data_IF_087871018962
#
_entry.id   IF_087871018962
#
_cell.length_a   1.000
_cell.length_b   1.000
_cell.length_c   1.000
_cell.angle_alpha   90.00
_cell.angle_beta   90.00
_cell.angle_gamma   90.00
#
_symmetry.space_group_name_H-M   'P 1'
#
loop_
_entity.id
_entity.type
_entity.pdbx_description
1 polymer ?
#
# COMPACT_ATOMS: atom_id res chain seq x y z
N UNK A 1 -1.09 2.91 21.69
CA UNK A 1 -2.45 2.04 21.20
C UNK A 1 -1.68 0.69 20.82
N UNK A 2 -1.80 -0.69 20.93
CA UNK A 2 -1.24 -1.89 20.03
C UNK A 2 -1.77 -2.40 18.79
N UNK A 3 -0.63 -2.59 17.50
CA UNK A 3 -1.33 -2.71 16.35
C UNK A 3 -1.79 -4.33 16.46
N UNK A 4 -2.92 -4.49 15.98
CA UNK A 4 -4.04 -5.57 16.14
C UNK A 4 -3.19 -6.70 15.01
N UNK A 5 -2.87 -7.53 15.46
CA UNK A 5 -1.94 -9.04 15.03
C UNK A 5 -2.81 -9.14 13.87
N UNK A 6 -3.91 -9.11 13.50
CA UNK A 6 -5.02 -9.78 12.54
C UNK A 6 -3.70 -9.31 11.47
N UNK A 7 -3.29 -7.72 11.33
CA UNK A 7 -2.86 -7.08 10.01
C UNK A 7 -1.54 -8.07 9.57
N UNK A 8 -1.33 -8.22 10.58
CA UNK A 8 0.58 -9.32 10.54
C UNK A 8 -0.08 -10.54 9.81
N UNK A 9 -0.97 -10.72 10.36
CA UNK A 9 -1.26 -12.10 9.84
C UNK A 9 -1.87 -12.40 8.39
N UNK A 10 -2.72 -10.80 7.93
CA UNK A 10 -2.98 -10.63 6.67
C UNK A 10 -1.77 -10.93 5.87
N UNK A 11 -0.85 -10.07 6.25
CA UNK A 11 0.43 -10.00 5.21
C UNK A 11 1.61 -10.82 5.16
N UNK A 12 2.22 -12.22 6.42
CA UNK A 12 2.25 -12.80 6.26
C UNK A 12 1.74 -13.67 5.52
N UNK A 13 0.57 -14.15 5.00
CA UNK A 13 -0.37 -14.87 4.65
C UNK A 13 -0.47 -14.42 2.86
N UNK A 14 -0.15 -13.65 2.10
CA UNK A 14 -0.39 -12.79 1.46
C UNK A 14 1.28 -14.04 0.33
N UNK A 15 0.24 -13.97 -0.78
CA UNK A 15 1.05 -14.87 -1.95
C UNK A 15 1.99 -13.91 -2.75
N UNK A 16 2.72 -12.93 -2.34
CA UNK A 16 3.18 -12.05 -3.59
C UNK A 16 3.58 -11.66 -4.27
N UNK A 17 2.71 -11.19 -5.74
CA UNK A 17 2.92 -11.09 -7.15
C UNK A 17 3.17 -12.16 -7.88
N UNK A 18 1.91 -13.41 -7.25
CA UNK A 18 1.95 -14.67 -7.83
C UNK A 18 1.15 -14.56 -9.21
N UNK A 19 0.07 -13.31 -8.95
CA UNK A 19 -0.65 -13.15 -9.75
C UNK A 19 -0.45 -12.29 -10.80
N UNK A 20 0.21 -11.20 -11.17
CA UNK A 20 0.79 -10.51 -11.94
C UNK A 20 0.77 -10.70 -13.10
N UNK A 21 0.45 -10.01 -14.12
CA UNK A 21 0.37 -10.16 -15.40
C UNK A 21 -0.64 -11.30 -15.96
N UNK A 22 -1.76 -11.77 -15.00
CA UNK A 22 -2.98 -12.48 -15.19
C UNK A 22 -4.37 -12.18 -15.34
N UNK A 23 -5.20 -12.08 -15.73
CA UNK A 23 -6.70 -11.50 -16.13
C UNK A 23 -7.24 -11.01 -14.95
N UNK A 24 -7.43 -9.89 -14.33
CA UNK A 24 -7.70 -9.24 -13.17
C UNK A 24 -9.59 -9.63 -13.12
N UNK A 25 -9.95 -9.75 -12.15
CA UNK A 25 -11.26 -9.77 -11.94
C UNK A 25 -12.10 -8.58 -11.33
N UNK A 26 -11.44 -7.58 -10.84
CA UNK A 26 -11.06 -6.82 -10.70
C UNK A 26 -11.97 -5.34 -11.09
N UNK A 27 -12.97 -5.29 -10.89
CA UNK A 27 -14.02 -3.52 -11.52
C UNK A 27 -12.86 -2.54 -11.71
N UNK A 28 -13.60 -1.92 -12.63
CA UNK A 28 -12.57 -0.51 -12.89
C UNK A 28 -11.16 -0.17 -11.53
N UNK A 29 -10.28 -0.77 -12.72
CA UNK A 29 -9.09 -0.77 -12.37
C UNK A 29 -8.09 -1.21 -13.92
N UNK A 30 -7.30 -0.22 -13.86
CA UNK A 30 -6.37 -0.26 -15.30
C UNK A 30 -5.68 -1.57 -15.11
N UNK A 31 -5.34 -2.50 -16.04
CA UNK A 31 -4.29 -3.53 -15.80
C UNK A 31 -3.37 -3.67 -16.71
N UNK A 32 -2.53 -3.54 -15.98
CA UNK A 32 -1.25 -3.48 -17.16
C UNK A 32 -0.76 -4.89 -17.14
N UNK A 33 0.20 -5.70 -17.93
CA UNK A 33 0.57 -6.86 -18.67
C UNK A 33 2.04 -7.30 -18.33
N UNK A 34 3.00 -6.13 -17.80
CA UNK A 34 4.22 -6.72 -17.26
C UNK A 34 5.02 -5.98 -16.50
N UNK A 35 6.28 -6.09 -16.05
CA UNK A 35 6.82 -5.28 -14.78
C UNK A 35 7.45 -3.72 -15.75
N UNK A 36 7.28 -3.98 -17.03
CA UNK A 36 8.05 -2.83 -17.56
C UNK A 36 7.06 -1.83 -17.45
N UNK A 37 5.77 -1.95 -17.82
CA UNK A 37 4.66 -1.08 -18.00
C UNK A 37 3.67 -0.86 -16.40
N UNK A 38 4.60 -1.41 -15.56
CA UNK A 38 4.11 -1.23 -13.97
C UNK A 38 4.94 -0.76 -13.96
N UNK A 39 6.54 -0.72 -14.32
CA UNK A 39 7.17 0.20 -13.86
C UNK A 39 7.04 1.53 -14.15
N UNK A 40 6.32 1.66 -15.67
CA UNK A 40 6.13 3.34 -16.39
C UNK A 40 5.13 3.77 -15.37
N UNK A 41 4.35 2.99 -14.45
CA UNK A 41 3.31 3.38 -13.57
C UNK A 41 3.88 4.00 -12.09
N UNK A 42 4.50 2.88 -11.68
CA UNK A 42 5.24 3.14 -10.17
C UNK A 42 6.36 4.12 -10.14
N UNK A 43 6.70 4.55 -11.19
CA UNK A 43 7.90 5.65 -11.12
C UNK A 43 7.66 6.53 -11.52
N UNK A 44 5.60 7.10 -12.02
CA UNK A 44 5.63 8.10 -12.49
C UNK A 44 4.91 8.97 -10.94
N UNK A 45 5.57 10.49 -11.17
CA UNK A 45 4.77 11.17 -10.15
C UNK A 45 3.73 11.62 -9.45
N UNK A 46 2.76 11.07 -10.39
CA UNK A 46 1.15 10.91 -10.29
C UNK A 46 1.08 9.93 -9.35
N UNK A 47 1.91 8.55 -8.93
CA UNK A 47 1.76 7.31 -8.80
C UNK A 47 2.03 8.36 -6.94
N UNK A 48 3.45 8.93 -6.71
CA UNK A 48 3.90 9.15 -5.19
C UNK A 48 2.87 10.21 -5.07
N UNK A 49 2.46 11.62 -5.62
CA UNK A 49 1.52 12.20 -5.32
C UNK A 49 0.12 11.54 -4.87
N UNK A 50 -0.56 10.92 -5.65
CA UNK A 50 -1.50 9.81 -4.85
C UNK A 50 -1.32 9.50 -3.65
N UNK A 51 -0.38 8.60 -3.44
CA UNK A 51 -0.24 7.85 -2.37
C UNK A 51 0.18 8.97 -1.29
N UNK A 52 0.97 10.10 -1.55
CA UNK A 52 1.14 10.80 -0.43
C UNK A 52 -0.08 11.54 0.06
N UNK A 53 -1.19 11.93 -1.21
CA UNK A 53 -2.08 12.70 -0.49
C UNK A 53 -3.64 11.84 0.20
N UNK A 54 -3.19 10.66 -0.17
CA UNK A 54 -4.23 9.61 0.85
C UNK A 54 -3.26 9.53 1.90
N UNK A 55 -1.98 9.89 2.37
CA UNK A 55 -1.75 9.70 3.53
C UNK A 55 -1.82 11.14 4.22
N UNK A 56 -2.04 12.18 3.35
CA UNK A 56 -2.48 13.47 3.87
C UNK A 56 -3.92 13.55 4.58
N UNK A 57 -4.37 12.49 3.98
CA UNK A 57 -5.95 12.90 4.20
C UNK A 57 -6.13 12.18 5.08
N UNK A 58 -5.66 11.23 5.86
CA UNK A 58 -5.47 10.19 7.02
C UNK A 58 -5.00 10.85 8.25
N UNK A 59 -3.64 11.50 7.87
CA UNK A 59 -3.06 12.23 9.07
C UNK A 59 -3.64 13.71 9.30
N UNK A 60 -4.90 14.41 8.30
CA UNK A 60 -5.73 15.40 8.59
C UNK A 60 -6.69 14.94 9.38
N UNK A 61 -7.55 13.94 8.92
CA UNK A 61 -8.59 13.46 9.62
C UNK A 61 -8.90 12.83 10.76
N UNK A 62 -7.13 12.25 11.30
CA UNK A 62 -7.06 12.09 12.57
C UNK A 62 -6.57 12.96 13.39
N UNK A 63 -5.66 13.95 13.05
CA UNK A 63 -5.61 15.07 13.50
C UNK A 63 -6.61 15.92 14.01
N UNK A 64 -7.73 16.14 13.49
CA UNK A 64 -8.58 16.96 13.44
C UNK A 64 -9.72 16.41 14.47
N UNK A 65 -10.19 15.00 14.26
CA UNK A 65 -11.23 14.24 15.12
C UNK A 65 -10.85 13.43 15.98
N UNK A 66 -9.85 13.15 16.07
CA UNK A 66 -8.96 12.18 16.56
C UNK A 66 -7.06 12.56 17.34
N UNK A 67 -7.84 13.19 17.94
CA UNK A 67 -5.99 13.83 18.42
C UNK A 67 -5.69 13.44 19.32
N UNK A 68 -6.44 12.60 20.40
CA UNK A 68 -5.82 11.73 21.79
C UNK A 68 -5.00 10.57 20.91
N UNK A 69 -5.73 9.63 19.57
CA UNK A 69 -5.11 8.80 19.30
C UNK A 69 -3.83 8.84 18.19
N UNK A 70 -4.50 10.30 17.26
CA UNK A 70 -3.43 10.79 16.56
C UNK A 70 -2.00 10.53 16.90
N UNK A 71 -1.82 11.33 18.71
CA UNK A 71 0.02 10.99 19.06
C UNK A 71 0.39 10.17 19.34
N UNK A 72 -0.45 8.52 18.95
CA UNK A 72 0.56 7.25 18.72
C UNK A 72 1.01 6.81 17.44
N UNK A 73 0.61 7.86 16.58
CA UNK A 73 0.94 7.70 15.52
C UNK A 73 2.22 6.97 14.87
N UNK A 74 3.16 8.06 15.46
CA UNK A 74 4.82 7.77 15.55
C UNK A 74 5.26 6.02 15.81
N UNK A 75 4.57 5.76 17.42
CA UNK A 75 4.83 4.67 17.69
C UNK A 75 4.36 3.54 17.16
N UNK A 76 3.11 3.54 16.70
CA UNK A 76 2.39 2.43 15.04
C UNK A 76 3.25 2.55 14.19
N UNK A 77 3.74 3.55 13.71
CA UNK A 77 5.01 3.79 12.52
C UNK A 77 6.08 3.24 12.41
N UNK A 78 6.51 3.16 13.74
CA UNK A 78 7.68 2.83 14.41
C UNK A 78 7.45 1.08 14.75
N UNK A 79 6.56 0.73 14.87
CA UNK A 79 6.26 -0.55 15.04
C UNK A 79 6.22 -1.37 13.98
N UNK A 80 5.22 -0.65 13.07
CA UNK A 80 5.03 -1.07 11.65
C UNK A 80 6.75 -1.26 10.26
N UNK A 81 7.09 -0.38 10.58
CA UNK A 81 8.40 -0.33 9.69
C UNK A 81 9.47 -1.80 10.35
N UNK A 82 9.58 -1.75 12.26
CA UNK A 82 10.03 -2.61 12.26
C UNK A 82 9.60 -4.05 11.86
N UNK A 83 8.54 -4.48 11.49
CA UNK A 83 7.57 -5.51 11.04
C UNK A 83 7.94 -5.70 9.60
N UNK A 84 7.81 -5.46 9.36
CA UNK A 84 8.71 -4.75 7.58
C UNK A 84 9.46 -5.39 7.50
N UNK A 85 10.54 -4.67 7.87
CA UNK A 85 12.21 -4.73 8.17
C UNK A 85 12.23 -6.54 8.66
N UNK A 86 11.49 -6.70 9.09
CA UNK A 86 11.94 -8.26 9.70
C UNK A 86 11.08 -9.54 8.77
N UNK A 87 10.21 -9.58 8.54
CA UNK A 87 9.06 -10.45 7.29
C UNK A 87 8.68 -10.19 6.27
N UNK A 88 9.68 -8.76 5.93
CA UNK A 88 9.02 -8.13 4.26
C UNK A 88 10.75 -7.99 3.37
N UNK A 89 10.97 -7.76 4.12
CA UNK A 89 12.39 -6.88 3.47
C UNK A 89 13.23 -7.69 2.99
N UNK A 90 13.48 -9.13 3.31
CA UNK A 90 14.25 -10.08 2.20
C UNK A 90 13.61 -10.83 1.28
N UNK A 91 12.41 -10.75 1.54
CA UNK A 91 11.41 -11.37 0.17
C UNK A 91 11.10 -10.19 -0.91
N UNK A 92 10.80 -8.78 -0.53
CA UNK A 92 10.90 -7.56 -1.53
C UNK A 92 12.66 -7.99 -2.46
N UNK A 93 13.45 -7.68 -1.87
CA UNK A 93 15.14 -7.98 -1.93
C UNK A 93 15.33 -9.13 -3.02
N UNK A 94 14.71 -10.06 -2.74
CA UNK A 94 14.98 -11.25 -3.82
C UNK A 94 13.67 -10.87 -5.00
N UNK A 95 12.64 -10.26 -5.02
CA UNK A 95 11.44 -10.40 -5.99
C UNK A 95 12.66 -9.08 -7.14
N UNK A 96 12.99 -8.28 -6.09
CA UNK A 96 13.99 -7.26 -6.97
C UNK A 96 15.05 -7.53 -7.84
N UNK A 97 16.08 -8.67 -7.35
CA UNK A 97 17.02 -9.27 -8.04
C UNK A 97 16.63 -10.07 -9.16
N UNK A 98 15.32 -11.08 -8.73
CA UNK A 98 14.80 -11.96 -10.00
C UNK A 98 14.04 -11.32 -10.81
N UNK A 99 13.54 -10.27 -10.65
CA UNK A 99 12.71 -9.62 -12.24
C UNK A 99 13.53 -8.22 -12.50
N UNK A 100 14.78 -8.15 -12.25
CA UNK A 100 15.71 -6.83 -12.14
C UNK A 100 15.08 -5.43 -12.01
N UNK A 101 14.24 -5.29 -11.13
CA UNK A 101 13.52 -3.99 -10.45
C UNK A 101 14.30 -3.50 -9.92
N UNK A 102 14.25 -2.02 -9.85
CA UNK A 102 14.63 -0.67 -8.98
C UNK A 102 14.22 -0.71 -7.72
N UNK A 103 15.21 0.40 -7.03
CA UNK A 103 14.52 0.46 -5.35
C UNK A 103 12.87 1.22 -5.34
N UNK A 104 12.79 1.98 -6.32
CA UNK A 104 11.16 2.81 -6.06
C UNK A 104 9.87 1.43 -5.89
N UNK A 105 9.97 0.30 -6.60
CA UNK A 105 9.31 -0.88 -6.65
C UNK A 105 9.26 -1.11 -4.86
N UNK A 106 10.72 -1.90 -4.86
CA UNK A 106 10.79 -1.98 -2.85
C UNK A 106 10.10 -0.77 -2.62
N UNK A 107 10.62 0.41 -2.12
CA UNK A 107 10.14 1.90 -1.64
C UNK A 107 8.89 2.08 -1.50
N UNK A 108 7.88 1.56 -3.35
CA UNK A 108 6.06 1.49 -3.17
C UNK A 108 5.73 0.81 -2.13
N UNK A 109 5.98 -0.58 -2.21
CA UNK A 109 5.75 -1.75 -1.39
C UNK A 109 6.06 -1.42 0.06
N UNK A 110 6.82 -1.18 0.43
CA UNK A 110 7.33 -0.56 2.17
C UNK A 110 6.20 0.39 2.62
N UNK A 111 5.71 1.16 1.69
CA UNK A 111 5.10 2.28 1.88
C UNK A 111 3.53 2.00 1.90
N UNK A 112 3.09 1.33 1.26
CA UNK A 112 1.64 0.66 0.90
C UNK A 112 1.26 0.04 1.81
N UNK A 113 2.06 -0.94 2.31
CA UNK A 113 2.10 -1.69 3.55
C UNK A 113 2.29 -1.09 5.14
N UNK A 114 3.41 0.12 5.05
CA UNK A 114 3.18 0.48 6.60
C UNK A 114 1.70 1.53 6.14
N UNK A 115 1.50 2.05 5.21
CA UNK A 115 0.10 2.88 5.40
C UNK A 115 -1.35 1.90 5.87
N UNK A 116 -1.22 0.84 5.08
CA UNK A 116 -2.27 0.19 5.46
C UNK A 116 -2.25 -0.37 6.90
N UNK A 117 -1.16 -0.82 7.45
CA UNK A 117 -0.84 -0.93 8.48
C UNK A 117 -1.46 0.44 9.85
N UNK A 118 -1.31 1.56 9.45
CA UNK A 118 -1.64 2.70 9.71
C UNK A 118 -3.29 2.73 9.70
N UNK A 119 -4.09 2.92 8.76
CA UNK A 119 -5.44 2.34 8.33
C UNK A 119 -6.09 1.53 9.39
N UNK A 120 -5.30 0.31 9.39
CA UNK A 120 -6.22 -0.92 9.85
C UNK A 120 -6.16 -0.35 11.19
N UNK A 121 -5.25 0.57 11.86
CA UNK A 121 -4.69 0.40 13.20
C UNK A 121 -5.93 1.50 13.96
N UNK A 122 -5.63 2.03 12.96
CA UNK A 122 -6.80 3.39 13.33
C UNK A 122 -8.75 2.94 12.94
N UNK A 123 -8.84 1.70 12.02
CA UNK A 123 -10.23 1.04 11.77
C UNK A 123 -11.54 1.21 12.90
N UNK A 124 -10.85 1.65 14.06
CA UNK A 124 -12.44 1.85 15.01
C UNK A 124 -12.90 3.35 14.96
N UNK A 125 -11.66 4.28 14.11
CA UNK A 125 -11.95 5.69 14.06
C UNK A 125 -12.81 5.45 13.14
N UNK A 126 -14.45 5.86 13.13
CA UNK A 126 -15.76 6.16 12.08
C UNK A 126 -15.06 7.40 11.04
N UNK A 127 -15.45 6.72 10.00
CA UNK A 127 -15.19 8.06 8.63
C UNK A 127 -13.78 7.72 7.94
N UNK A 128 -12.51 6.77 8.82
CA UNK A 128 -11.51 6.65 8.12
C UNK A 128 -11.01 6.46 6.79
N UNK A 129 -10.68 6.98 6.16
CA UNK A 129 -9.92 6.68 4.23
C UNK A 129 -9.55 5.09 4.85
N UNK A 130 -9.98 4.26 3.36
CA UNK A 130 -9.51 3.01 3.29
C UNK A 130 -8.68 2.39 1.65
N UNK A 131 -8.20 3.74 1.94
CA UNK A 131 -7.09 3.54 0.02
C UNK A 131 -6.13 2.41 0.56
N UNK A 132 -5.24 2.65 1.50
CA UNK A 132 -4.43 1.38 1.26
C UNK A 132 -4.57 0.18 2.13
N UNK A 133 -5.85 -0.12 2.50
CA UNK A 133 -6.55 -1.34 2.94
C UNK A 133 -6.94 -1.48 1.58
N UNK A 134 -7.35 -0.70 0.56
CA UNK A 134 -7.81 -1.18 -0.68
C UNK A 134 -6.64 -2.02 -1.98
N UNK A 135 -5.04 -1.08 -1.19
CA UNK A 135 -3.93 -1.58 -2.14
C UNK A 135 -3.58 -3.02 -1.40
N UNK A 136 -4.29 -2.97 0.17
CA UNK A 136 -3.30 -4.33 0.53
C UNK A 136 -4.49 -5.34 -0.23
N UNK A 137 -5.90 -5.30 -0.51
CA UNK A 137 -6.78 -6.57 -0.96
C UNK A 137 -5.82 -6.44 -2.39
N UNK A 138 -5.50 -5.72 -3.13
CA UNK A 138 -4.58 -6.09 -4.43
C UNK A 138 -3.34 -7.12 -4.20
N UNK A 139 -2.64 -6.86 -3.24
CA UNK A 139 -1.25 -7.28 -2.69
C UNK A 139 -2.25 -9.05 -2.30
N UNK A 140 -3.14 -8.88 -1.65
CA UNK A 140 -3.54 -10.50 -0.95
C UNK A 140 -3.99 -11.11 -2.51
N UNK A 141 -4.87 -10.27 -3.37
CA UNK A 141 -4.85 -10.78 -4.50
C UNK A 141 -3.76 -11.59 -5.73
N UNK A 142 -2.47 -11.52 -4.94
CA UNK A 142 -1.30 -11.70 -5.29
C UNK A 142 -1.15 -10.28 -6.81
N UNK A 143 -1.48 -9.66 -6.67
CA UNK A 143 -1.26 -7.93 -7.56
C UNK A 143 -0.41 -7.45 -7.06
N UNK A 144 0.35 -6.47 -8.12
CA UNK A 144 0.83 -5.08 -7.58
C UNK A 144 -0.20 -4.11 -8.37
N UNK A 145 -0.63 -3.20 -6.89
CA UNK A 145 -0.82 -1.85 -7.46
C UNK A 145 0.10 -0.92 -7.93
N UNK A 146 0.55 -0.57 -9.05
CA UNK A 146 1.65 0.07 -9.76
C UNK A 146 1.24 1.66 -9.91
N UNK A 147 -0.13 1.70 -9.82
CA UNK A 147 -0.13 2.96 -10.20
C UNK A 147 -1.45 4.05 -9.81
N UNK A 148 -1.91 5.23 -10.30
CA UNK A 148 -2.93 6.16 -10.77
C UNK A 148 -3.67 6.61 -11.74
N UNK A 149 -4.14 6.31 -12.94
CA UNK A 149 -4.78 7.37 -13.70
C UNK A 149 -5.71 8.56 -13.11
N UNK A 150 -5.56 9.54 -13.14
CA UNK A 150 -6.50 10.22 -13.17
C UNK A 150 -5.78 11.40 -11.57
N UNK A 151 -6.67 11.95 -10.64
CA UNK A 151 -6.25 13.13 -9.82
C UNK A 151 -7.38 12.27 -8.51
N UNK A 152 -6.57 12.04 -7.59
CA UNK A 152 -7.11 11.44 -6.59
C UNK A 152 -7.17 12.74 -5.93
N UNK A 153 -8.30 12.63 -4.60
CA UNK A 153 -9.22 11.94 -4.68
C UNK A 153 -10.85 11.52 -5.51
N UNK A 154 -10.40 12.70 -6.14
CA UNK A 154 -11.93 13.75 -7.20
C UNK A 154 -12.76 12.17 -8.13
N UNK A 155 -10.93 12.10 -9.15
CA UNK A 155 -11.15 10.41 -10.05
C UNK A 155 -10.00 10.13 -10.14
N UNK A 156 -10.32 8.77 -10.72
CA UNK A 156 -9.37 8.44 -12.02
C UNK A 156 -9.34 7.04 -11.37
N UNK A 157 -8.68 5.68 -11.63
CA UNK A 157 -8.68 4.34 -11.36
C UNK A 157 -7.06 4.17 -11.55
N UNK A 158 -7.34 3.02 -10.15
CA UNK A 158 -5.90 2.56 -9.91
C UNK A 158 -4.97 1.41 -11.30
N UNK A 159 -4.05 1.89 -10.78
CA UNK A 159 -3.61 0.83 -12.00
C UNK A 159 -3.13 -0.73 -11.75
N UNK A 160 -2.80 -1.57 -11.82
CA UNK A 160 -2.62 -2.88 -11.28
C UNK A 160 -1.93 -3.85 -11.77
N UNK A 161 -0.66 -4.39 -11.26
CA UNK A 161 -0.05 -5.26 -12.66
C UNK A 161 -0.59 -6.96 -12.13
#
# INVERSE_FOLDING_TARGET
MKINRQIFDRIDNINWFTNCGTPLTMENVIQVSSWEEAKNWYSDPNWEDTTLEAGNVLTEFLHNKYPNKYLEWNNIVRDAKRYIESSLSVKLLNYQEQYNLDNIFVNCVKWDVVSAIMEFAYSDCKGISHFFLDLLLVYENGNFPCGWDGIYPNSGKLVVY
#
